data_IF_188208002713
#
_entry.id   IF_188208002713
#
_cell.length_a   1.000
_cell.length_b   1.000
_cell.length_c   1.000
_cell.angle_alpha   90.00
_cell.angle_beta   90.00
_cell.angle_gamma   90.00
#
_symmetry.space_group_name_H-M   'P 1'
#
loop_
_entity.id
_entity.type
_entity.pdbx_description
1 polymer ?
#
# COMPACT_ATOMS: atom_id res chain seq x y z
N UNK A 1 -13.50 -12.05 22.31
CA UNK A 1 -13.43 -12.86 21.31
C UNK A 1 -12.45 -12.21 20.15
N UNK A 2 -11.39 -13.05 20.43
CA UNK A 2 -10.15 -12.55 19.34
C UNK A 2 -9.85 -13.68 18.40
N UNK A 3 -10.58 -13.88 17.42
CA UNK A 3 -10.64 -14.80 15.55
C UNK A 3 -9.91 -13.80 15.36
N UNK A 4 -8.61 -14.30 15.26
CA UNK A 4 -7.89 -13.63 13.87
C UNK A 4 -6.23 -13.24 14.28
N UNK A 5 -5.50 -13.92 14.98
CA UNK A 5 -4.53 -14.17 14.75
C UNK A 5 -4.41 -15.74 14.68
N UNK A 6 -4.62 -16.25 13.40
CA UNK A 6 -4.23 -17.51 12.52
C UNK A 6 -4.17 -17.42 11.31
N UNK A 7 -2.76 -17.03 11.19
CA UNK A 7 -2.20 -18.06 10.19
C UNK A 7 -2.38 -18.13 8.66
N UNK A 8 -2.54 -16.49 8.12
CA UNK A 8 -2.35 -16.42 6.59
C UNK A 8 -1.28 -15.50 5.95
N UNK A 9 0.13 -16.95 5.72
CA UNK A 9 1.75 -16.99 5.84
C UNK A 9 1.97 -15.64 5.05
N UNK A 10 1.24 -15.53 3.95
CA UNK A 10 1.47 -14.31 3.10
C UNK A 10 0.05 -13.14 2.68
N UNK A 11 0.40 -12.16 2.27
CA UNK A 11 -0.90 -11.43 2.49
C UNK A 11 -0.98 -11.42 0.79
N UNK A 12 -2.24 -11.80 0.51
CA UNK A 12 -2.95 -11.78 -1.12
C UNK A 12 -3.66 -10.47 -1.21
N UNK A 13 -3.80 -10.66 -2.76
CA UNK A 13 -4.60 -9.42 -3.17
C UNK A 13 -6.01 -9.38 -2.54
N UNK A 14 -6.89 -10.25 -2.47
CA UNK A 14 -7.79 -10.06 -1.90
C UNK A 14 -7.84 -9.54 -0.04
N UNK A 15 -6.96 -9.38 0.28
CA UNK A 15 -6.09 -9.29 2.09
C UNK A 15 -6.01 -7.58 1.86
N UNK A 16 -5.90 -6.80 0.63
CA UNK A 16 -4.78 -5.55 0.23
C UNK A 16 -6.45 -4.68 -0.20
N UNK A 17 -7.16 -5.18 -0.79
CA UNK A 17 -7.99 -4.62 -1.56
C UNK A 17 -8.88 -3.54 -0.92
N UNK A 18 -9.16 -3.68 0.33
CA UNK A 18 -10.37 -3.07 1.35
C UNK A 18 -9.56 -1.98 1.55
N UNK A 19 -8.32 -1.82 2.02
CA UNK A 19 -7.17 -0.89 2.29
C UNK A 19 -6.71 -0.12 0.91
N UNK A 20 -6.27 -0.54 -0.05
CA UNK A 20 -6.20 -0.16 -1.27
C UNK A 20 -7.86 0.83 -1.51
N UNK A 21 -8.98 0.65 -1.46
CA UNK A 21 -9.67 1.31 -1.39
C UNK A 21 -9.96 2.22 -0.71
N UNK A 22 -9.73 2.10 0.32
CA UNK A 22 -9.72 3.51 1.26
C UNK A 22 -8.46 4.19 0.83
N UNK A 23 -7.51 4.09 0.34
CA UNK A 23 -6.47 4.40 -0.16
C UNK A 23 -6.58 5.54 -1.64
N UNK A 24 -7.08 5.11 -2.35
CA UNK A 24 -7.31 5.58 -3.50
C UNK A 24 -8.71 6.81 -3.53
N UNK A 25 -9.32 6.68 -2.22
CA UNK A 25 -10.35 7.51 -1.91
C UNK A 25 -10.00 8.90 -1.40
N UNK A 26 -8.61 8.24 -0.25
CA UNK A 26 -8.21 9.42 0.12
C UNK A 26 -7.40 10.16 -0.34
N UNK A 27 -6.36 9.72 -1.52
CA UNK A 27 -5.23 10.18 -2.45
C UNK A 27 -6.54 11.55 -3.46
N UNK A 28 -7.62 10.74 -4.44
CA UNK A 28 -8.41 11.77 -4.94
C UNK A 28 -9.03 12.93 -4.19
N UNK A 29 -9.15 12.36 -2.34
CA UNK A 29 -9.71 13.90 -1.96
C UNK A 29 -8.60 14.66 -1.81
N UNK A 30 -7.56 14.28 -2.09
CA UNK A 30 -6.13 15.35 -2.14
C UNK A 30 -5.68 15.67 -3.34
N UNK A 31 -6.61 15.69 -4.70
CA UNK A 31 -6.40 16.57 -5.65
C UNK A 31 -5.44 15.17 -6.56
N UNK A 32 -5.19 14.42 -5.72
CA UNK A 32 -4.81 13.34 -7.23
C UNK A 32 -5.84 12.87 -8.07
N UNK A 33 -4.91 12.86 -9.49
CA UNK A 33 -6.14 12.45 -10.31
C UNK A 33 -5.99 10.81 -10.36
N UNK A 34 -7.83 10.37 -10.44
CA UNK A 34 -7.33 8.59 -10.84
C UNK A 34 -6.89 7.83 -11.01
N UNK A 35 -6.24 7.72 -12.33
CA UNK A 35 -5.44 7.13 -12.86
C UNK A 35 -4.01 7.38 -12.47
N UNK A 36 -3.29 8.38 -11.44
CA UNK A 36 -2.28 8.15 -10.77
C UNK A 36 -2.75 7.53 -9.48
N UNK A 37 -3.62 8.15 -8.57
CA UNK A 37 -4.34 7.00 -7.36
C UNK A 37 -3.98 5.76 -8.09
N UNK A 38 -4.39 5.36 -8.83
CA UNK A 38 -5.05 3.79 -9.28
C UNK A 38 -3.24 3.23 -9.51
N UNK A 39 -2.47 3.52 -10.20
CA UNK A 39 -1.31 3.11 -10.40
C UNK A 39 -0.36 3.42 -9.50
N UNK A 40 -1.03 3.77 -8.24
CA UNK A 40 -0.06 4.00 -6.88
C UNK A 40 -0.67 2.72 -6.01
N UNK A 41 -1.99 2.55 -6.37
CA UNK A 41 -2.96 1.63 -5.36
C UNK A 41 -2.25 0.29 -6.06
N UNK A 42 -1.67 -0.16 -7.35
CA UNK A 42 -1.31 -1.32 -7.88
C UNK A 42 0.16 -1.26 -7.40
N UNK A 43 1.43 -0.45 -7.26
CA UNK A 43 2.23 -0.36 -7.39
C UNK A 43 2.76 -1.11 -5.86
N UNK A 44 1.49 -0.80 -4.97
CA UNK A 44 1.69 -0.93 -3.26
C UNK A 44 1.16 -2.04 -3.25
N UNK A 45 0.21 -2.82 -3.88
CA UNK A 45 -0.56 -3.89 -4.02
C UNK A 45 0.61 -4.90 -4.46
N UNK A 46 1.38 -4.56 -5.68
CA UNK A 46 2.21 -5.28 -6.17
C UNK A 46 4.02 -5.79 -5.02
N UNK A 47 4.18 -4.55 -4.46
CA UNK A 47 4.93 -4.69 -3.38
C UNK A 47 4.85 -5.18 -1.94
N UNK A 48 3.46 -5.63 -1.78
CA UNK A 48 2.85 -6.18 -0.29
C UNK A 48 2.43 -7.87 -0.86
N UNK A 49 2.14 -7.58 -1.70
CA UNK A 49 1.27 -9.63 -2.51
C UNK A 49 2.66 -10.15 -2.03
N UNK A 50 2.49 -11.34 -1.40
CA UNK A 50 3.35 -12.62 -1.22
C UNK A 50 4.30 -12.12 -0.02
N UNK A 51 4.38 -10.68 0.68
CA UNK A 51 4.93 -10.23 2.08
C UNK A 51 3.95 -11.20 2.98
N UNK A 52 4.95 -11.31 4.13
CA UNK A 52 4.48 -12.07 5.39
C UNK A 52 4.09 -10.97 6.32
N UNK A 53 3.35 -10.13 6.64
CA UNK A 53 3.09 -9.42 7.52
C UNK A 53 3.66 -10.07 9.10
N UNK A 54 4.32 -9.08 9.74
CA UNK A 54 5.19 -9.52 10.75
C UNK A 54 4.10 -9.13 11.77
N UNK A 55 4.55 -10.03 13.19
CA UNK A 55 3.40 -10.25 14.06
C UNK A 55 3.01 -9.15 14.29
N UNK A 56 1.45 -8.87 14.79
CA UNK A 56 1.17 -7.64 15.21
C UNK A 56 0.98 -6.30 14.28
N UNK A 57 1.20 -6.69 13.64
CA UNK A 57 1.08 -5.38 12.19
C UNK A 57 -0.46 -5.01 11.95
N UNK A 58 -0.90 -4.01 11.77
CA UNK A 58 -2.12 -4.06 10.66
C UNK A 58 -1.81 -3.77 9.16
N UNK A 59 -2.35 -4.47 8.40
CA UNK A 59 -3.09 -4.41 7.34
C UNK A 59 -2.52 -2.97 6.62
N UNK A 60 -3.18 -2.08 7.06
CA UNK A 60 -3.81 -0.77 6.43
C UNK A 60 -2.31 0.12 6.92
N UNK A 61 -1.27 0.04 8.06
CA UNK A 61 -0.43 0.46 8.83
C UNK A 61 0.54 0.15 7.45
N UNK A 62 0.72 -1.17 7.07
CA UNK A 62 1.77 -1.80 5.85
C UNK A 62 1.24 -0.92 4.75
N UNK A 63 0.22 -0.92 4.69
CA UNK A 63 -0.53 -0.25 3.20
C UNK A 63 0.04 1.16 3.28
N UNK A 64 0.16 1.95 4.11
CA UNK A 64 0.20 2.93 4.51
C UNK A 64 1.52 3.43 4.28
N UNK A 65 2.70 2.76 4.73
CA UNK A 65 4.08 2.69 4.60
C UNK A 65 4.65 2.44 3.29
N UNK A 66 4.09 1.60 2.44
CA UNK A 66 4.35 0.90 1.41
C UNK A 66 3.92 1.87 0.47
N UNK A 67 2.46 2.89 0.76
CA UNK A 67 2.21 4.15 0.06
C UNK A 67 3.22 5.26 0.06
N UNK A 68 4.06 5.15 0.91
CA UNK A 68 4.74 6.70 1.42
C UNK A 68 6.07 6.01 0.72
N UNK A 69 6.50 5.22 0.66
CA UNK A 69 7.86 4.63 0.25
C UNK A 69 7.36 4.27 -1.62
N UNK A 70 6.41 4.50 -2.10
CA UNK A 70 6.25 4.71 -3.60
C UNK A 70 5.89 5.83 -3.80
N UNK A 71 5.51 6.87 -3.37
CA UNK A 71 5.35 8.34 -3.14
C UNK A 71 6.77 9.35 -3.17
N UNK A 72 7.71 8.60 -2.12
CA UNK A 72 8.79 8.94 -2.28
C UNK A 72 9.85 8.42 -3.32
N UNK A 73 9.62 7.40 -3.87
CA UNK A 73 10.20 6.98 -5.00
C UNK A 73 10.13 8.01 -6.14
N UNK A 74 8.55 8.04 -6.47
CA UNK A 74 7.98 8.78 -7.27
C UNK A 74 8.58 10.62 -7.47
N UNK A 75 8.52 11.09 -6.58
CA UNK A 75 8.76 12.69 -5.78
C UNK A 75 10.03 12.60 -5.87
N UNK A 76 11.34 11.51 -5.06
CA UNK A 76 12.23 11.83 -5.97
C UNK A 76 13.24 11.11 -6.71
N UNK A 77 13.60 12.16 -7.68
CA UNK A 77 14.07 12.09 -9.20
C UNK A 77 15.76 11.48 -8.90
N UNK A 78 15.87 9.99 -9.37
CA UNK A 78 16.93 9.40 -9.19
C UNK A 78 17.78 10.59 -10.05
N UNK A 79 18.00 11.54 -10.77
CA UNK A 79 18.70 12.27 -11.14
C UNK A 79 19.68 13.09 -10.30
N UNK A 80 20.63 12.59 -9.90
CA UNK A 80 21.67 13.86 -9.69
C UNK A 80 21.72 14.80 -10.70
N UNK A 81 21.73 15.73 -10.34
CA UNK A 81 22.31 17.01 -11.23
C UNK A 81 23.24 17.21 -10.98
N UNK A 82 24.37 16.51 -11.28
CA UNK A 82 25.82 17.24 -11.30
C UNK A 82 25.93 17.83 -12.87
#
# INVERSE_FOLDING_TARGET
>A
MFQSIAGKANLEKADLEPALKALKDRLMTKNVAEEIAEKLCESVAFSLEGKKLASFTRISSTVQTAMEDALVRILTPKRSID
#
